data_IF_980234425492
#
_entry.id   IF_980234425492
#
_cell.length_a   1.000
_cell.length_b   1.000
_cell.length_c   1.000
_cell.angle_alpha   90.00
_cell.angle_beta   90.00
_cell.angle_gamma   90.00
#
_symmetry.space_group_name_H-M   'P 1'
#
loop_
_entity.id
_entity.type
_entity.pdbx_description
1 polymer ?
#
# COMPACT_ATOMS: atom_id res chain seq x y z
N UNK A 1 -22.03 -1.96 -10.01
CA UNK A 1 -21.08 -1.49 -8.41
C UNK A 1 -19.77 -1.69 -8.97
N UNK A 2 -19.16 -0.73 -8.67
CA UNK A 2 -17.86 -0.98 -8.11
C UNK A 2 -17.64 -1.71 -6.92
N UNK A 3 -16.46 -3.02 -7.07
CA UNK A 3 -15.78 -3.47 -6.28
C UNK A 3 -15.44 -2.61 -5.31
N UNK A 4 -15.51 -2.77 -3.67
CA UNK A 4 -14.83 -2.34 -2.86
C UNK A 4 -12.89 -2.48 -3.16
N UNK A 5 -12.43 -1.73 -2.91
CA UNK A 5 -10.69 -2.45 -3.55
C UNK A 5 -10.29 -1.91 -1.69
N UNK A 6 -9.09 -2.90 -1.54
CA UNK A 6 -8.14 -2.78 -0.32
C UNK A 6 -7.21 -3.22 -0.74
N UNK A 7 -6.42 -2.33 -0.07
CA UNK A 7 -4.88 -2.32 -0.52
C UNK A 7 -4.20 -2.80 1.47
N UNK A 8 -3.82 -3.73 1.58
CA UNK A 8 -2.88 -4.37 2.62
C UNK A 8 -1.36 -3.75 2.67
N UNK A 9 -0.88 -2.86 3.71
CA UNK A 9 0.41 -2.83 3.50
C UNK A 9 1.00 -2.94 4.58
N UNK A 10 1.97 -3.40 4.32
CA UNK A 10 3.35 -4.26 5.13
C UNK A 10 4.49 -3.32 4.75
N UNK A 11 5.05 -2.88 6.34
CA UNK A 11 6.53 -2.48 6.02
C UNK A 11 7.02 -2.51 7.49
N UNK A 12 8.73 -2.75 7.25
CA UNK A 12 9.42 -3.50 8.23
C UNK A 12 9.81 -2.61 9.15
N UNK A 13 8.81 -1.93 9.92
CA UNK A 13 8.80 -0.78 10.80
C UNK A 13 7.27 -0.94 12.22
N UNK A 14 6.99 -1.89 11.47
CA UNK A 14 5.54 -1.90 12.28
C UNK A 14 5.00 -3.93 12.04
N UNK A 15 4.68 -3.86 13.15
CA UNK A 15 4.18 -5.08 13.14
C UNK A 15 2.72 -5.54 12.77
N UNK A 16 2.22 -4.35 12.84
CA UNK A 16 0.69 -4.71 12.33
C UNK A 16 0.56 -3.84 10.97
N UNK A 17 -0.60 -4.94 9.66
CA UNK A 17 -0.34 -3.97 8.50
C UNK A 17 -1.07 -3.06 8.27
N UNK A 18 -1.32 -2.00 7.74
CA UNK A 18 -2.32 -0.78 7.76
C UNK A 18 -3.12 -1.69 6.41
N UNK A 19 -4.53 -1.78 7.03
CA UNK A 19 -5.44 -1.85 5.88
C UNK A 19 -5.76 -0.35 5.28
N UNK A 20 -5.98 0.20 3.73
CA UNK A 20 -6.36 1.07 3.35
C UNK A 20 -7.42 0.68 1.91
N UNK A 21 -8.63 1.72 2.25
CA UNK A 21 -9.59 1.37 0.63
C UNK A 21 -9.40 2.28 0.03
N UNK A 22 -9.09 2.20 -1.15
CA UNK A 22 -8.84 2.84 -2.55
C UNK A 22 -10.15 3.20 -3.09
N UNK A 23 -10.05 4.09 -3.07
CA UNK A 23 -11.62 4.73 -3.63
C UNK A 23 -11.98 5.17 -5.17
N UNK A 24 -10.12 5.03 -5.91
CA UNK A 24 -9.96 6.07 -7.22
C UNK A 24 -8.56 4.83 -7.69
N UNK A 25 -9.05 3.92 -8.52
CA UNK A 25 -7.81 2.77 -8.96
C UNK A 25 -6.99 3.45 -10.05
N UNK A 26 -7.82 4.73 -10.67
CA UNK A 26 -6.66 5.09 -11.37
C UNK A 26 -5.80 6.24 -11.19
N UNK A 27 -5.34 6.27 -9.79
CA UNK A 27 -4.28 6.95 -9.39
C UNK A 27 -2.82 5.60 -9.58
N UNK A 28 -1.44 6.42 -9.05
CA UNK A 28 -0.70 5.92 -8.95
C UNK A 28 -0.61 4.87 -7.63
N UNK A 29 0.29 4.21 -7.48
CA UNK A 29 0.80 3.56 -6.03
C UNK A 29 1.37 4.39 -5.43
N UNK A 30 2.17 5.50 -5.78
CA UNK A 30 2.86 6.19 -5.11
C UNK A 30 2.03 7.15 -4.29
N UNK A 31 1.30 7.80 -5.25
CA UNK A 31 -0.07 8.84 -4.74
C UNK A 31 -1.01 7.86 -3.70
N UNK A 32 -1.42 6.68 -3.92
CA UNK A 32 -2.17 6.03 -2.95
C UNK A 32 -1.45 5.82 -1.86
N UNK A 33 0.09 5.58 -1.67
CA UNK A 33 0.77 5.52 -0.48
C UNK A 33 1.15 6.70 0.70
N UNK A 34 0.84 8.20 -0.33
CA UNK A 34 1.13 8.97 0.18
C UNK A 34 -0.48 9.44 0.70
N UNK A 35 -1.80 9.34 0.37
CA UNK A 35 -2.91 9.10 0.86
C UNK A 35 -3.37 8.13 2.08
N UNK A 36 -2.57 7.51 1.89
CA UNK A 36 -2.11 6.55 3.12
C UNK A 36 -1.94 6.89 4.44
N UNK A 37 -0.65 7.78 4.40
CA UNK A 37 0.44 8.98 5.36
C UNK A 37 -1.25 9.88 5.74
N UNK A 38 -1.76 10.68 4.91
CA UNK A 38 -2.12 11.79 5.23
C UNK A 38 -3.24 11.25 6.13
N UNK A 39 -4.32 10.26 5.34
CA UNK A 39 -5.11 9.23 5.97
C UNK A 39 -5.21 8.74 7.83
N UNK A 40 -3.73 8.39 7.52
CA UNK A 40 -3.69 8.10 9.09
C UNK A 40 -2.93 9.37 10.24
N UNK A 41 -2.70 10.36 9.39
CA UNK A 41 -2.52 11.80 10.33
C UNK A 41 -3.84 12.17 10.49
N UNK A 42 -4.50 12.02 9.68
CA UNK A 42 -6.16 12.89 9.83
C UNK A 42 -6.82 11.78 11.40
N UNK A 43 -6.20 10.47 11.33
CA UNK A 43 -7.09 9.47 12.06
C UNK A 43 -5.84 9.76 13.62
N UNK A 44 -5.72 10.06 13.69
CA UNK A 44 -4.18 10.62 14.52
C UNK A 44 -3.25 9.49 15.20
N UNK A 45 -2.88 8.93 14.32
CA UNK A 45 -2.24 7.71 13.93
C UNK A 45 -0.65 7.93 13.19
N UNK A 46 -0.69 9.08 14.18
CA UNK A 46 0.83 9.97 13.79
C UNK A 46 2.49 9.08 13.59
N UNK A 47 2.60 8.43 14.35
CA UNK A 47 3.48 7.25 14.96
C UNK A 47 3.66 6.47 13.42
N UNK A 48 2.45 6.10 13.00
CA UNK A 48 2.31 5.32 11.76
C UNK A 48 2.13 5.88 10.54
N UNK A 49 1.98 7.31 10.50
CA UNK A 49 2.14 7.99 9.68
C UNK A 49 3.81 8.31 8.94
N UNK A 50 4.22 8.59 10.46
CA UNK A 50 6.04 8.90 9.92
C UNK A 50 6.81 7.67 9.97
N UNK A 51 6.35 6.41 10.08
CA UNK A 51 6.90 5.02 10.04
C UNK A 51 6.50 5.01 8.41
N UNK A 52 5.37 4.97 8.24
CA UNK A 52 5.43 5.01 6.31
C UNK A 52 5.83 5.94 5.69
N UNK A 53 5.81 7.10 6.13
CA UNK A 53 6.34 8.14 4.81
C UNK A 53 8.03 8.17 5.17
N UNK A 54 8.70 7.77 6.04
CA UNK A 54 9.77 7.18 6.15
C UNK A 54 10.46 6.18 5.10
N UNK A 55 9.39 4.95 5.63
CA UNK A 55 9.69 3.88 4.20
C UNK A 55 9.62 4.21 2.84
N UNK A 56 8.64 5.04 2.84
CA UNK A 56 7.97 4.86 1.36
C UNK A 56 9.47 5.83 0.61
N UNK A 57 10.29 6.55 1.34
CA UNK A 57 11.51 7.60 0.69
C UNK A 57 12.60 6.46 0.30
N UNK A 58 12.62 5.06 1.25
CA UNK A 58 14.02 4.83 0.41
C UNK A 58 13.84 3.20 0.17
N UNK A 59 12.73 3.08 0.06
CA UNK A 59 11.93 1.59 0.14
C UNK A 59 11.38 0.99 -1.79
N UNK A 60 12.01 -0.15 -2.20
CA UNK A 60 11.38 -0.53 -3.47
C UNK A 60 9.88 -0.89 -2.73
N UNK A 61 8.91 -0.57 -3.88
CA UNK A 61 7.56 -1.30 -3.08
C UNK A 61 7.16 -2.51 -4.17
N UNK A 62 6.63 -3.75 -3.74
CA UNK A 62 6.21 -5.20 -4.15
C UNK A 62 5.42 -5.00 -4.15
N UNK A 63 3.98 -5.88 -4.80
CA UNK A 63 2.50 -5.87 -5.20
C UNK A 63 2.54 -7.16 -5.13
N UNK A 64 1.87 -8.19 -4.51
CA UNK A 64 1.46 -9.79 -4.44
C UNK A 64 3.17 -10.21 -4.85
N UNK A 65 4.17 -9.43 -4.07
CA UNK A 65 5.02 -10.68 -4.48
C UNK A 65 6.14 -9.97 -5.42
N UNK A 66 6.19 -9.11 -6.39
CA UNK A 66 6.45 -8.31 -7.58
C UNK A 66 6.20 -6.75 -7.35
N UNK A 67 8.49 -6.89 -7.78
CA UNK A 67 8.68 -5.51 -8.13
C UNK A 67 8.02 -4.67 -8.93
N UNK A 68 7.40 -3.36 -8.09
CA UNK A 68 6.30 -2.48 -9.07
C UNK A 68 6.81 -0.96 -9.03
N UNK A 69 6.75 -0.30 -10.25
CA UNK A 69 7.40 0.47 -10.55
C UNK A 69 6.46 1.65 -9.37
N UNK A 70 6.47 2.41 -8.77
CA UNK A 70 5.67 3.57 -8.14
C UNK A 70 4.72 4.79 -8.77
N UNK A 71 5.39 4.93 -9.83
CA UNK A 71 4.16 5.45 -10.94
C UNK A 71 3.26 5.12 -11.70
N UNK A 72 3.36 3.24 -11.37
CA UNK A 72 2.53 2.28 -11.90
C UNK A 72 1.14 2.76 -11.46
N UNK A 73 -0.17 2.51 -12.30
CA UNK A 73 -1.31 2.97 -12.34
C UNK A 73 -1.98 1.69 -10.99
N UNK A 74 -2.63 1.51 -10.04
CA UNK A 74 -3.27 0.92 -9.86
C UNK A 74 -4.08 -0.75 -9.98
N UNK A 75 -4.98 -0.13 -11.38
CA UNK A 75 -5.76 -0.47 -12.03
C UNK A 75 -5.02 -1.48 -12.81
N UNK A 76 -3.96 -1.34 -13.07
CA UNK A 76 -2.89 -1.87 -14.19
C UNK A 76 -2.68 -3.15 -13.43
N UNK A 77 -2.43 -3.58 -12.08
CA UNK A 77 -1.73 -3.90 -11.69
C UNK A 77 -2.18 -5.04 -10.79
N UNK A 78 -1.64 -7.01 -10.75
CA UNK A 78 -2.52 -7.67 -10.56
C UNK A 78 -3.30 -7.39 -9.17
N UNK A 79 -4.68 -7.58 -8.87
CA UNK A 79 -5.76 -7.48 -7.87
C UNK A 79 -5.99 -8.69 -7.52
N UNK A 80 -6.40 -9.13 -6.44
CA UNK A 80 -7.12 -10.38 -6.28
C UNK A 80 -8.54 -10.04 -5.82
N UNK A 81 -9.12 -10.96 -6.23
CA UNK A 81 -10.85 -10.74 -5.69
C UNK A 81 -10.99 -11.64 -4.73
N UNK A 82 -11.62 -11.23 -3.44
CA UNK A 82 -12.05 -12.00 -1.89
C UNK A 82 -13.14 -11.60 -1.55
N UNK A 83 -13.68 -12.63 -0.73
CA UNK A 83 -15.12 -12.37 -0.05
C UNK A 83 -14.48 -12.59 1.35
N UNK A 84 -15.44 -11.41 1.81
CA UNK A 84 -15.24 -11.15 3.47
C UNK A 84 -16.63 -10.25 3.49
N UNK A 85 -16.61 -11.28 4.56
CA UNK A 85 -18.09 -11.27 5.09
C UNK A 85 -19.68 -10.67 4.05
N UNK A 86 -19.19 -11.84 3.79
CA UNK A 86 -20.43 -12.28 1.97
C UNK A 86 -20.39 -11.07 1.10
N UNK A 87 -19.26 -10.51 1.36
CA UNK A 87 -18.96 -8.82 0.45
C UNK A 87 -18.14 -9.12 -0.68
N UNK A 88 -17.64 -8.85 -1.86
CA UNK A 88 -16.44 -9.13 -2.67
C UNK A 88 -16.06 -7.88 -2.68
N UNK A 89 -14.48 -7.56 -2.38
CA UNK A 89 -13.28 -6.99 -2.66
C UNK A 89 -12.75 -7.47 -3.73
N UNK A 90 -12.16 -6.74 -4.51
CA UNK A 90 -10.60 -6.35 -4.58
C UNK A 90 -9.71 -6.17 -3.52
N UNK A 91 -8.20 -6.66 -4.05
CA UNK A 91 -7.67 -7.29 -2.61
C UNK A 91 -6.02 -7.24 -3.68
N UNK A 92 -4.91 -5.91 -2.63
CA UNK A 92 -3.81 -6.33 -3.07
C UNK A 92 -2.88 -6.24 -1.49
N UNK A 93 -1.89 -6.97 -1.80
CA UNK A 93 -0.92 -7.34 -0.54
C UNK A 93 0.60 -6.05 -1.26
N UNK A 94 0.41 -5.03 -0.77
CA UNK A 94 1.53 -3.99 -0.75
C UNK A 94 2.57 -4.46 0.26
N UNK A 95 4.35 -4.44 0.03
CA UNK A 95 5.40 -4.76 0.85
C UNK A 95 6.14 -3.78 0.58
N UNK A 96 6.54 -2.77 1.52
CA UNK A 96 7.35 -1.94 1.49
C UNK A 96 9.27 -2.74 2.04
N UNK A 97 9.92 -2.88 1.19
CA UNK A 97 10.92 -4.03 1.04
C UNK A 97 12.82 -2.87 1.38
N UNK A 98 13.71 -2.26 1.96
CA UNK A 98 14.39 -1.75 1.79
C UNK A 98 15.37 -2.36 0.34
N UNK A 99 15.59 -1.27 0.03
CA UNK A 99 17.35 -1.79 -0.52
C UNK A 99 18.48 -1.81 0.27
N UNK A 100 18.68 -2.90 0.63
CA UNK A 100 20.23 -3.06 0.89
C UNK A 100 20.43 -2.91 -0.48
N UNK A 101 21.38 -1.70 -0.88
CA UNK A 101 22.52 -1.89 -1.12
C UNK A 101 23.68 -2.18 -0.39
N UNK A 102 24.39 -3.33 -0.46
CA UNK A 102 24.98 -3.85 0.04
C UNK A 102 26.04 -2.89 -0.20
N UNK A 103 27.29 -2.38 0.98
CA UNK A 103 28.06 -1.54 0.77
C UNK A 103 29.25 -2.79 -0.51
N UNK A 104 29.71 -1.91 -1.47
CA UNK A 104 30.74 -1.88 -1.90
C UNK A 104 32.01 -1.62 -1.18
#
# INVERSE_FOLDING_TARGET
MAKKTVIKIRFALSDEPIFLEVEDKSKSIKSILHNAVDKLEVLGMSHEAIQLSNVLKDHNIYIQGSQVNPDAILETLPLENKTVNEDEIEYAEVQLLREHRGGL
#
